data_IF_340345638297
#
_entry.id   IF_340345638297
#
_cell.length_a   1.000
_cell.length_b   1.000
_cell.length_c   1.000
_cell.angle_alpha   90.00
_cell.angle_beta   90.00
_cell.angle_gamma   90.00
#
_symmetry.space_group_name_H-M   'P 1'
#
loop_
_entity.id
_entity.type
_entity.pdbx_description
1 polymer ?
#
# COMPACT_ATOMS: atom_id res chain seq x y z
N UNK A 1 -25.85 -9.10 -26.28
CA UNK A 1 -25.40 -9.13 -25.17
C UNK A 1 -24.33 -9.64 -24.90
N UNK A 2 -23.76 -9.75 -24.28
CA UNK A 2 -22.31 -10.98 -23.35
C UNK A 2 -22.86 -11.69 -22.25
N UNK A 3 -23.58 -12.81 -22.07
CA UNK A 3 -24.21 -13.46 -21.38
C UNK A 3 -23.32 -14.14 -20.57
N UNK A 4 -22.30 -14.38 -21.04
CA UNK A 4 -20.88 -15.34 -20.47
C UNK A 4 -19.97 -14.03 -19.46
N UNK A 5 -19.85 -13.10 -20.19
CA UNK A 5 -19.23 -11.46 -19.14
C UNK A 5 -19.77 -11.15 -18.38
N UNK A 6 -21.31 -10.90 -18.17
CA UNK A 6 -22.39 -11.04 -17.33
C UNK A 6 -22.58 -12.01 -15.89
N UNK A 7 -22.25 -12.92 -16.23
CA UNK A 7 -21.86 -14.23 -15.44
C UNK A 7 -21.00 -14.54 -14.61
N UNK A 8 -20.03 -14.04 -15.30
CA UNK A 8 -18.48 -13.78 -14.73
C UNK A 8 -18.25 -12.71 -13.69
N UNK A 9 -18.71 -11.55 -14.23
CA UNK A 9 -18.59 -10.02 -13.38
C UNK A 9 -19.41 -10.50 -12.09
N UNK A 10 -20.78 -11.14 -12.41
CA UNK A 10 -21.30 -11.15 -11.13
C UNK A 10 -20.81 -12.61 -10.32
N UNK A 11 -20.00 -13.56 -11.03
CA UNK A 11 -19.43 -14.60 -9.87
C UNK A 11 -18.29 -14.01 -9.04
N UNK A 12 -17.41 -13.44 -10.02
CA UNK A 12 -15.99 -12.84 -9.59
C UNK A 12 -17.22 -11.16 -8.20
N UNK A 13 -18.28 -10.93 -8.39
CA UNK A 13 -18.81 -10.37 -7.51
C UNK A 13 -18.75 -10.97 -5.49
N UNK A 14 -19.37 -12.02 -5.96
CA UNK A 14 -19.48 -13.08 -4.67
C UNK A 14 -18.71 -13.02 -3.87
N UNK A 15 -17.14 -12.85 -4.54
CA UNK A 15 -15.67 -13.67 -4.04
C UNK A 15 -14.88 -12.37 -3.37
N UNK A 16 -15.29 -10.94 -3.73
CA UNK A 16 -14.87 -9.68 -2.77
C UNK A 16 -15.30 -9.52 -1.27
N UNK A 17 -14.42 -8.78 -0.66
CA UNK A 17 -14.39 -8.88 0.67
C UNK A 17 -16.31 -8.02 0.70
N UNK A 18 -17.02 -7.28 -0.32
CA UNK A 18 -17.97 -6.39 0.00
C UNK A 18 -19.54 -7.62 -1.22
N UNK A 19 -19.21 -9.03 -1.04
CA UNK A 19 -19.97 -9.88 -2.01
C UNK A 19 -20.48 -10.93 -1.12
N UNK A 20 -21.30 -11.23 -1.31
CA UNK A 20 -22.25 -12.52 -0.67
C UNK A 20 -21.81 -13.58 0.08
N UNK A 21 -20.19 -14.09 -0.30
CA UNK A 21 -19.75 -15.40 0.14
C UNK A 21 -18.75 -14.99 1.12
N UNK A 22 -18.52 -13.40 1.30
CA UNK A 22 -17.43 -13.06 2.12
C UNK A 22 -18.06 -11.73 2.78
N UNK A 23 -19.51 -11.77 3.11
CA UNK A 23 -20.56 -10.94 3.88
C UNK A 23 -20.00 -11.28 5.20
N UNK A 24 -19.89 -9.49 5.41
CA UNK A 24 -19.67 -9.61 7.34
C UNK A 24 -18.12 -9.71 7.59
N UNK A 25 -17.08 -10.30 6.35
CA UNK A 25 -15.97 -10.31 7.14
C UNK A 25 -14.96 -8.84 7.03
N UNK A 26 -15.64 -7.81 6.33
CA UNK A 26 -14.75 -6.88 6.60
C UNK A 26 -15.60 -5.59 7.21
N UNK A 27 -15.19 -4.82 8.17
CA UNK A 27 -16.00 -3.95 8.84
C UNK A 27 -16.09 -2.50 7.72
N UNK A 28 -17.19 -2.14 7.45
CA UNK A 28 -16.90 -0.55 7.09
C UNK A 28 -16.26 0.69 8.10
N UNK A 29 -15.84 1.47 7.56
CA UNK A 29 -15.22 2.80 8.18
C UNK A 29 -15.63 2.95 9.80
N UNK A 30 -17.38 3.03 9.33
CA UNK A 30 -18.05 3.98 9.88
C UNK A 30 -18.62 3.23 11.11
N UNK A 31 -19.06 1.39 11.04
CA UNK A 31 -18.36 0.83 11.97
C UNK A 31 -17.67 0.26 12.60
N UNK A 32 -16.31 0.33 12.12
CA UNK A 32 -15.31 0.13 13.25
C UNK A 32 -14.93 1.56 13.72
N UNK A 33 -15.11 2.47 13.50
CA UNK A 33 -15.45 4.07 14.01
C UNK A 33 -16.54 3.80 15.52
N UNK A 34 -17.59 3.25 14.88
CA UNK A 34 -18.86 3.50 16.09
C UNK A 34 -17.99 2.36 17.14
N UNK A 35 -17.82 1.20 16.42
CA UNK A 35 -16.56 -0.19 17.71
C UNK A 35 -15.76 0.74 18.66
N UNK A 36 -15.46 1.77 18.46
CA UNK A 36 -14.37 2.61 19.04
C UNK A 36 -14.46 3.94 19.30
N UNK A 37 -16.34 4.07 19.69
CA UNK A 37 -16.81 5.52 19.66
C UNK A 37 -15.96 5.95 20.82
N UNK A 38 -15.83 5.51 21.96
CA UNK A 38 -15.15 5.99 23.35
C UNK A 38 -13.82 6.16 23.03
N UNK A 39 -13.01 5.66 22.03
CA UNK A 39 -11.63 6.38 22.07
C UNK A 39 -11.53 7.09 20.64
N UNK A 40 -12.78 7.56 19.72
CA UNK A 40 -12.52 7.88 18.19
C UNK A 40 -12.01 8.94 18.36
N UNK A 41 -10.83 9.31 17.45
CA UNK A 41 -10.13 10.62 16.90
C UNK A 41 -11.04 11.02 15.90
N UNK A 42 -10.82 12.41 15.39
CA UNK A 42 -11.15 12.71 14.46
C UNK A 42 -9.89 14.07 14.04
N UNK A 43 -9.89 14.54 12.63
CA UNK A 43 -9.50 15.06 12.00
C UNK A 43 -10.11 16.58 11.91
N UNK A 44 -9.28 17.53 12.63
CA UNK A 44 -9.20 19.24 12.58
C UNK A 44 -8.69 19.80 11.67
N UNK A 45 -7.78 19.62 11.76
CA UNK A 45 -6.83 20.64 11.15
C UNK A 45 -6.85 20.41 9.37
N UNK A 46 -7.13 21.10 8.68
CA UNK A 46 -7.49 21.19 7.12
C UNK A 46 -5.70 21.76 6.34
N UNK A 47 -5.38 20.66 5.73
CA UNK A 47 -3.70 20.73 5.44
C UNK A 47 -4.14 20.34 3.96
N UNK A 48 -5.08 20.76 3.21
CA UNK A 48 -5.32 19.96 1.54
C UNK A 48 -3.98 20.57 0.06
N UNK A 49 -3.12 21.77 1.09
CA UNK A 49 -2.26 22.54 0.77
C UNK A 49 -0.97 21.41 0.13
N UNK A 50 -0.79 20.68 1.42
CA UNK A 50 0.40 20.28 1.59
C UNK A 50 0.16 18.53 0.69
N UNK A 51 -0.91 17.96 -0.21
CA UNK A 51 -0.76 16.59 -0.26
C UNK A 51 -1.57 16.85 -1.70
N UNK A 52 -2.19 15.59 -2.76
CA UNK A 52 -2.88 15.70 -3.53
C UNK A 52 -3.74 15.22 -2.77
N UNK A 53 -5.07 15.43 -3.20
CA UNK A 53 -6.49 15.10 -2.94
C UNK A 53 -6.60 13.20 -2.78
N UNK A 54 -6.09 12.31 -3.38
CA UNK A 54 -5.82 11.26 -2.73
C UNK A 54 -5.36 11.05 -1.42
N UNK A 55 -4.06 11.19 -1.02
CA UNK A 55 -3.01 11.34 -0.01
C UNK A 55 -3.81 11.92 0.44
N UNK A 56 -4.36 13.29 1.10
CA UNK A 56 -5.01 14.18 1.75
C UNK A 56 -6.17 13.03 2.34
N UNK A 57 -6.90 12.50 1.76
CA UNK A 57 -8.00 11.16 1.64
C UNK A 57 -7.36 9.71 2.51
N UNK A 58 -6.03 9.38 2.23
CA UNK A 58 -5.89 8.25 2.98
C UNK A 58 -5.04 8.60 4.42
N UNK A 59 -4.30 9.61 4.26
CA UNK A 59 -3.84 10.17 5.38
C UNK A 59 -4.44 10.64 6.60
N UNK A 60 -5.23 11.53 6.41
CA UNK A 60 -6.23 11.43 6.76
C UNK A 60 -7.31 10.78 8.23
N UNK A 61 -7.57 9.75 7.20
CA UNK A 61 -8.56 9.03 7.31
C UNK A 61 -7.23 8.35 8.45
N UNK A 62 -6.47 7.08 7.88
CA UNK A 62 -5.33 6.98 8.74
C UNK A 62 -4.85 7.04 9.85
N UNK A 63 -4.47 8.43 9.76
CA UNK A 63 -4.37 8.88 11.03
C UNK A 63 -5.14 8.91 12.25
N UNK A 64 -6.07 9.29 11.95
CA UNK A 64 -7.35 9.19 13.07
C UNK A 64 -7.80 8.02 13.44
N UNK A 65 -7.56 6.85 11.93
CA UNK A 65 -7.95 5.57 13.10
C UNK A 65 -6.55 4.98 13.89
N UNK A 66 -5.51 5.29 13.58
CA UNK A 66 -4.20 4.93 14.25
C UNK A 66 -4.25 5.56 16.05
N UNK A 67 -4.76 6.63 15.86
CA UNK A 67 -5.22 7.82 16.83
C UNK A 67 -6.60 7.05 17.86
N UNK A 68 -7.29 6.74 16.91
CA UNK A 68 -8.05 6.12 17.72
C UNK A 68 -7.89 4.37 18.86
N UNK A 69 -7.18 3.94 17.51
CA UNK A 69 -6.34 2.84 17.73
C UNK A 69 -5.51 2.42 19.10
N UNK A 70 -4.72 3.92 19.40
CA UNK A 70 -3.66 4.07 20.30
C UNK A 70 -4.69 4.87 21.68
N UNK A 71 -5.94 5.49 21.49
CA UNK A 71 -6.62 5.85 22.66
C UNK A 71 -7.41 4.66 23.35
N UNK A 72 -7.58 3.55 22.41
CA UNK A 72 -8.09 2.32 22.94
C UNK A 72 -7.20 1.27 23.68
N UNK A 73 -5.61 1.18 23.03
CA UNK A 73 -4.64 0.46 23.99
C UNK A 73 -4.29 1.39 25.15
N UNK A 74 -4.29 2.62 25.07
CA UNK A 74 -3.61 3.19 26.27
C UNK A 74 -4.86 3.09 27.58
N UNK A 75 -6.13 3.07 26.88
CA UNK A 75 -7.76 2.79 27.86
C UNK A 75 -7.11 1.31 28.40
N UNK A 76 -7.08 0.66 27.81
CA UNK A 76 -6.50 -0.72 28.48
C UNK A 76 -5.84 -1.01 29.15
N UNK A 77 -4.64 -0.02 29.16
CA UNK A 77 -3.52 -0.06 29.85
C UNK A 77 -3.49 0.15 31.98
N UNK A 78 -3.58 -0.39 32.56
CA UNK A 78 -3.14 0.08 33.85
C UNK A 78 -2.82 1.70 34.44
N UNK A 79 -3.65 2.60 34.47
CA UNK A 79 -3.17 4.17 34.35
C UNK A 79 -2.24 4.32 33.20
N UNK A 80 -2.32 4.26 31.99
CA UNK A 80 -2.13 4.56 30.83
C UNK A 80 -2.61 5.11 30.20
N UNK A 81 -1.55 6.38 29.56
CA UNK A 81 -1.93 7.72 29.04
C UNK A 81 -1.43 7.52 27.63
N UNK A 82 -1.90 8.47 26.44
CA UNK A 82 -1.56 8.37 25.26
C UNK A 82 -0.09 9.01 25.13
N UNK A 83 0.59 9.07 25.89
CA UNK A 83 1.85 9.58 26.13
C UNK A 83 2.58 8.45 26.22
N UNK A 84 2.10 7.20 26.89
CA UNK A 84 3.00 6.04 26.83
C UNK A 84 3.01 5.64 25.92
N UNK A 85 2.61 5.75 24.64
CA UNK A 85 2.63 4.88 23.63
C UNK A 85 3.22 5.52 22.51
N UNK A 86 4.46 4.74 21.68
CA UNK A 86 5.05 5.29 20.59
C UNK A 86 4.77 4.92 19.33
N UNK A 87 4.05 5.32 18.10
CA UNK A 87 3.74 5.16 16.99
C UNK A 87 4.78 4.79 16.16
N UNK A 88 5.12 3.62 15.61
CA UNK A 88 5.87 2.84 14.52
C UNK A 88 5.39 2.78 13.49
N UNK A 89 5.81 3.91 12.54
CA UNK A 89 5.18 3.76 10.99
C UNK A 89 6.03 2.83 10.23
N UNK A 90 6.10 1.54 9.52
CA UNK A 90 6.42 0.85 9.20
C UNK A 90 6.09 0.96 7.30
N UNK A 91 7.58 1.71 6.78
CA UNK A 91 7.53 2.19 5.44
C UNK A 91 7.04 3.76 5.32
N UNK A 92 7.15 4.50 6.47
CA UNK A 92 7.19 6.09 6.79
C UNK A 92 7.11 6.33 5.13
N UNK A 93 8.40 6.57 4.41
CA UNK A 93 8.17 7.02 3.09
C UNK A 93 8.23 8.08 3.42
N UNK A 94 7.83 9.41 2.91
CA UNK A 94 8.07 10.55 2.76
C UNK A 94 7.45 11.41 3.92
N UNK A 95 7.29 10.54 5.37
CA UNK A 95 6.44 11.57 6.26
C UNK A 95 5.16 11.21 6.52
N UNK A 96 3.90 11.36 5.50
CA UNK A 96 3.06 11.80 5.36
C UNK A 96 1.87 11.02 6.77
N UNK A 97 2.01 10.17 6.94
CA UNK A 97 1.20 9.89 8.00
C UNK A 97 2.10 10.09 9.47
N UNK A 98 2.94 9.04 9.54
CA UNK A 98 3.59 10.04 10.67
C UNK A 98 3.55 11.57 11.25
N UNK A 99 3.83 12.16 10.12
CA UNK A 99 3.49 13.79 10.38
C UNK A 99 2.39 14.41 10.42
N UNK A 100 1.71 13.59 9.72
CA UNK A 100 -0.14 13.83 10.38
C UNK A 100 -0.56 13.28 11.75
N UNK A 101 -0.10 12.00 12.32
CA UNK A 101 -0.28 11.53 13.36
C UNK A 101 0.23 12.08 14.91
N UNK A 102 1.56 13.02 14.06
CA UNK A 102 1.84 13.66 15.54
C UNK A 102 1.15 15.27 15.18
N UNK A 103 1.01 15.71 14.30
CA UNK A 103 0.57 17.13 14.38
C UNK A 103 -0.86 17.20 14.67
N UNK A 104 -2.19 16.29 14.37
CA UNK A 104 -3.20 16.00 14.84
C UNK A 104 -3.60 15.96 15.92
N UNK A 105 -2.89 14.61 16.81
CA UNK A 105 -3.18 14.00 17.58
C UNK A 105 -2.50 14.25 19.18
N UNK A 106 -0.95 14.51 18.72
CA UNK A 106 0.02 14.92 19.24
C UNK A 106 0.63 13.56 19.92
N UNK A 107 0.55 12.52 19.11
CA UNK A 107 1.62 10.78 19.47
C UNK A 107 2.67 11.23 18.88
N UNK A 108 3.45 10.68 19.74
CA UNK A 108 4.88 10.36 19.48
C UNK A 108 4.95 9.43 18.19
N UNK A 109 5.64 9.19 16.96
CA UNK A 109 6.04 8.75 15.98
C UNK A 109 7.27 8.29 15.83
N UNK A 110 7.31 7.11 15.64
CA UNK A 110 9.14 7.21 14.61
C UNK A 110 8.23 6.20 13.45
N UNK A 111 8.74 7.24 12.09
CA UNK A 111 8.53 6.68 11.18
C UNK A 111 9.84 5.88 10.73
N UNK A 112 9.44 4.45 10.07
CA UNK A 112 10.88 4.13 9.46
C UNK A 112 10.72 3.74 8.20
N UNK A 113 11.91 3.80 7.49
CA UNK A 113 11.61 3.30 5.49
C UNK A 113 13.30 2.81 5.19
N UNK A 114 13.23 2.00 4.61
CA UNK A 114 14.72 1.11 4.45
C UNK A 114 15.48 2.23 3.03
N UNK A 115 14.52 3.30 2.90
CA UNK A 115 15.43 4.16 1.85
C UNK A 115 15.55 5.26 2.50
N UNK A 116 17.14 5.71 2.11
CA UNK A 116 17.52 7.14 2.64
C UNK A 116 16.73 8.47 1.79
N UNK A 117 16.56 7.92 0.79
CA UNK A 117 15.87 9.52 0.21
C UNK A 117 14.64 9.50 0.63
N UNK A 118 13.83 8.49 0.99
CA UNK A 118 12.73 8.90 1.30
C UNK A 118 12.55 9.20 2.81
N UNK A 119 13.70 8.91 3.98
CA UNK A 119 13.97 9.41 4.74
C UNK A 119 14.15 11.09 5.22
N UNK A 120 15.62 10.98 4.24
CA UNK A 120 15.67 12.70 3.94
C UNK A 120 14.33 13.35 3.60
N UNK A 121 13.09 13.01 2.32
CA UNK A 121 12.70 13.94 2.04
C UNK A 121 11.38 13.84 3.36
N UNK A 122 11.64 13.03 4.02
CA UNK A 122 10.64 12.87 5.20
C UNK A 122 10.99 14.14 6.87
N UNK A 123 12.00 14.25 6.24
CA UNK A 123 12.77 15.18 7.30
C UNK A 123 12.56 16.80 6.89
N UNK A 124 13.01 16.58 5.68
CA UNK A 124 12.24 17.85 4.90
C UNK A 124 10.91 18.20 4.27
N UNK A 125 10.19 17.47 4.71
CA UNK A 125 8.48 17.19 4.61
C UNK A 125 8.38 18.14 6.40
N UNK A 126 9.01 17.37 7.13
CA UNK A 126 8.91 17.94 8.80
C UNK A 126 9.11 19.32 9.13
N UNK A 127 9.86 20.18 7.97
CA UNK A 127 11.05 21.12 8.41
C UNK A 127 9.76 22.31 7.85
N UNK A 128 9.27 22.05 6.31
CA UNK A 128 8.27 22.37 5.85
C UNK A 128 6.86 23.03 6.77
N UNK A 129 6.45 21.88 7.49
CA UNK A 129 5.55 21.91 8.49
C UNK A 129 5.64 23.13 9.55
N UNK A 130 6.64 23.49 9.92
CA UNK A 130 6.83 24.67 10.92
C UNK A 130 6.57 25.26 10.18
N UNK A 131 6.51 26.23 9.49
CA UNK A 131 6.09 26.88 8.85
C UNK A 131 4.42 27.18 8.33
N UNK A 132 4.44 26.13 7.82
CA UNK A 132 2.82 26.04 7.47
C UNK A 132 1.78 25.41 8.63
N UNK A 133 2.05 24.86 10.07
CA UNK A 133 1.33 24.59 10.90
C UNK A 133 0.94 25.98 11.24
N UNK A 134 1.23 26.62 11.79
CA UNK A 134 0.68 28.19 12.66
C UNK A 134 -0.39 28.55 11.37
N UNK A 135 -0.50 28.93 10.09
CA UNK A 135 -1.35 29.15 8.93
C UNK A 135 -2.54 27.99 9.36
N UNK A 136 -2.60 26.83 9.60
CA UNK A 136 -3.11 25.84 9.44
C UNK A 136 -4.33 25.57 10.39
N UNK A 137 -3.58 26.15 11.49
CA UNK A 137 -3.85 26.31 13.34
C UNK A 137 -5.26 27.44 12.91
N UNK A 138 -4.68 28.76 12.55
CA UNK A 138 -5.00 29.88 12.54
C UNK A 138 -6.59 29.61 11.66
N UNK A 139 -6.42 29.23 10.31
CA UNK A 139 -7.62 29.11 9.65
C UNK A 139 -8.72 28.08 10.06
N UNK A 140 -8.34 26.80 10.71
CA UNK A 140 -9.38 26.50 11.44
C UNK A 140 -9.84 26.85 12.89
N UNK A 141 -9.31 28.18 13.37
CA UNK A 141 -9.44 28.69 14.29
C UNK A 141 -9.70 27.73 15.60
N UNK A 142 -8.22 26.87 15.78
CA UNK A 142 -7.85 25.99 16.88
C UNK A 142 -6.47 27.07 17.67
N UNK A 143 -6.18 28.03 17.86
CA UNK A 143 -5.56 28.84 18.61
C UNK A 143 -5.46 28.64 20.15
N UNK A 144 -6.70 28.50 20.83
CA UNK A 144 -6.93 28.16 21.63
C UNK A 144 -7.01 26.85 22.25
N UNK A 145 -6.74 25.42 21.38
CA UNK A 145 -6.65 24.47 21.90
C UNK A 145 -5.70 23.67 22.02
N UNK A 146 -5.06 23.44 23.72
CA UNK A 146 -3.95 23.28 24.62
C UNK A 146 -3.28 22.03 23.70
N UNK A 147 -3.21 21.30 23.01
CA UNK A 147 -2.51 20.71 22.23
C UNK A 147 -2.23 21.50 20.54
N UNK A 148 -2.49 22.01 20.20
CA UNK A 148 -2.37 22.98 18.94
C UNK A 148 -1.33 24.09 19.65
N UNK A 149 -1.75 24.86 20.48
CA UNK A 149 -1.00 25.96 21.08
C UNK A 149 0.43 25.11 21.75
N UNK A 150 0.64 24.07 22.23
CA UNK A 150 1.76 23.65 22.46
C UNK A 150 2.63 23.10 21.28
N UNK A 151 1.87 22.95 20.24
CA UNK A 151 2.45 22.04 19.17
C UNK A 151 3.10 23.43 17.91
N UNK A 152 2.58 24.92 18.66
CA UNK A 152 3.02 25.96 18.09
C UNK A 152 4.36 26.75 18.90
N UNK A 153 4.83 26.17 20.15
CA UNK A 153 5.90 26.33 20.20
C UNK A 153 7.32 25.53 19.86
N UNK A 154 8.44 25.59 19.28
CA UNK A 154 9.64 26.07 18.04
C UNK A 154 9.83 24.75 17.71
N UNK A 155 9.53 23.68 19.02
CA UNK A 155 10.38 22.21 18.62
C UNK A 155 9.51 21.12 19.03
N UNK A 156 8.32 21.26 19.17
CA UNK A 156 7.14 20.46 19.48
C UNK A 156 7.14 19.30 18.64
N UNK A 157 7.22 19.65 17.36
CA UNK A 157 6.72 18.94 15.90
C UNK A 157 8.29 17.61 16.39
N UNK A 158 9.14 18.10 16.69
CA UNK A 158 10.66 17.52 17.02
C UNK A 158 10.95 16.58 17.87
N UNK A 159 9.99 16.78 19.04
CA UNK A 159 9.19 15.94 19.85
C UNK A 159 8.43 14.68 19.64
N UNK A 160 7.73 15.23 19.07
CA UNK A 160 6.83 13.93 18.63
C UNK A 160 6.63 13.50 17.26
N UNK A 161 7.74 13.72 16.65
CA UNK A 161 8.00 13.16 15.12
C UNK A 161 9.24 13.18 14.47
N UNK A 162 10.03 11.81 14.43
CA UNK A 162 11.39 11.25 14.29
C UNK A 162 11.43 10.03 13.06
N UNK A 163 11.71 10.13 12.03
CA UNK A 163 11.94 9.14 11.53
C UNK A 163 13.40 8.61 11.00
N UNK A 164 13.78 7.68 10.56
CA UNK A 164 15.32 6.85 10.39
C UNK A 164 15.25 5.74 9.38
N UNK A 165 16.43 5.48 8.68
CA UNK A 165 16.68 4.68 7.61
C UNK A 165 17.08 2.98 8.45
N UNK A 166 16.36 2.36 8.23
CA UNK A 166 16.03 0.92 8.18
C UNK A 166 15.37 0.22 7.81
N UNK A 167 15.55 -1.15 7.82
CA UNK A 167 14.96 -2.48 7.42
C UNK A 167 13.71 -2.34 8.55
N UNK A 168 12.73 -2.59 8.40
CA UNK A 168 11.60 -3.58 9.44
C UNK A 168 11.80 -4.82 8.83
N UNK A 169 11.70 -5.72 9.46
CA UNK A 169 12.00 -7.28 9.73
C UNK A 169 10.64 -7.71 10.93
N UNK A 170 11.00 -9.27 10.98
CA UNK A 170 10.47 -9.73 12.10
C UNK A 170 11.61 -9.78 13.74
N UNK A 171 12.88 -9.55 13.61
CA UNK A 171 13.72 -9.44 14.33
C UNK A 171 14.26 -8.49 14.49
N UNK A 172 13.71 -6.96 14.64
CA UNK A 172 13.75 -5.56 15.01
C UNK A 172 13.39 -5.33 16.48
N UNK A 173 14.50 -4.94 17.06
CA UNK A 173 14.47 -4.75 18.56
C UNK A 173 13.72 -3.16 18.54
N UNK A 174 12.13 -2.95 18.27
CA UNK A 174 11.51 -1.47 18.77
C UNK A 174 11.85 -0.96 19.55
N UNK A 175 12.50 -1.75 20.80
CA UNK A 175 12.82 -0.81 22.09
C UNK A 175 14.10 -0.51 22.14
N UNK A 176 14.82 -1.12 21.18
CA UNK A 176 16.25 -0.89 21.13
C UNK A 176 16.53 0.64 20.17
N UNK A 177 15.34 0.34 19.12
CA UNK A 177 15.42 1.86 18.32
C UNK A 177 14.21 2.91 18.92
N UNK A 178 13.25 2.85 19.58
CA UNK A 178 12.45 3.99 20.09
C UNK A 178 13.37 4.27 20.99
N UNK A 179 14.34 3.73 22.32
CA UNK A 179 15.46 4.58 22.96
C UNK A 179 16.45 5.45 22.43
N UNK A 180 17.03 4.74 20.78
CA UNK A 180 17.82 5.98 20.41
C UNK A 180 17.32 6.78 20.02
N UNK A 181 16.08 6.63 19.50
CA UNK A 181 15.42 8.13 18.75
C UNK A 181 15.04 8.76 19.74
N UNK A 182 14.72 7.91 20.93
CA UNK A 182 13.40 8.97 21.96
C UNK A 182 14.26 8.83 23.67
N UNK A 183 15.40 9.21 23.75
CA UNK A 183 16.14 8.85 24.66
C UNK A 183 15.82 9.09 26.23
N UNK A 184 14.71 10.26 26.32
CA UNK A 184 14.22 10.96 27.70
C UNK A 184 12.82 9.94 27.91
N UNK A 185 12.40 9.50 26.96
CA UNK A 185 11.36 8.53 27.32
C UNK A 185 11.64 7.07 27.40
N UNK A 186 10.61 6.69 27.94
CA UNK A 186 10.78 5.29 28.75
C UNK A 186 9.49 4.17 27.65
N UNK A 187 9.38 4.52 26.89
CA UNK A 187 8.34 3.67 25.84
C UNK A 187 8.66 2.28 25.88
N UNK A 188 7.66 1.71 26.36
CA UNK A 188 7.38 0.21 26.52
C UNK A 188 5.83 -0.51 25.54
N UNK A 189 5.50 0.44 25.13
CA UNK A 189 4.09 -0.06 24.76
C UNK A 189 4.36 0.57 22.81
N UNK A 190 4.12 -0.14 21.86
CA UNK A 190 4.16 0.21 20.80
C UNK A 190 2.50 0.37 19.73
N UNK A 191 2.06 1.13 19.15
CA UNK A 191 1.21 0.66 17.99
C UNK A 191 2.12 0.54 16.80
N UNK A 192 1.78 -0.13 15.96
CA UNK A 192 2.87 -0.43 14.94
C UNK A 192 1.49 -0.32 14.14
N UNK A 193 2.13 1.12 12.70
CA UNK A 193 0.72 1.42 11.58
C UNK A 193 2.27 1.04 10.38
N UNK A 194 1.51 1.44 9.28
CA UNK A 194 1.99 1.46 7.86
C UNK A 194 0.87 1.70 6.73
N UNK A 195 1.00 2.41 5.90
CA UNK A 195 0.56 3.03 5.55
C UNK A 195 0.70 2.97 3.22
N UNK A 196 0.47 1.79 2.87
CA UNK A 196 1.04 0.83 1.75
C UNK A 196 2.35 -0.05 1.79
N UNK A 197 2.38 -0.50 2.69
CA UNK A 197 3.14 -1.74 3.07
C UNK A 197 3.42 -2.25 1.79
N UNK A 198 4.67 -2.41 1.51
CA UNK A 198 4.93 -3.21 0.25
C UNK A 198 5.18 -4.29 0.19
N UNK A 199 4.92 -5.55 -0.62
CA UNK A 199 5.53 -6.73 -0.36
C UNK A 199 5.50 -7.34 0.62
N UNK A 200 6.54 -7.84 1.25
CA UNK A 200 6.70 -8.25 2.64
C UNK A 200 6.31 -7.53 3.69
N UNK A 201 6.70 -6.40 3.66
CA UNK A 201 6.33 -5.24 4.85
C UNK A 201 5.24 -5.57 5.59
N UNK A 202 3.97 -5.92 5.10
CA UNK A 202 2.94 -5.89 5.33
C UNK A 202 2.65 -7.51 6.70
N UNK A 203 3.38 -8.36 5.44
CA UNK A 203 3.55 -9.74 6.44
C UNK A 203 4.48 -9.73 7.44
N UNK A 204 5.89 -9.14 7.59
CA UNK A 204 6.58 -8.74 8.47
C UNK A 204 6.03 -8.07 9.77
N UNK A 205 5.40 -7.36 9.63
CA UNK A 205 4.78 -6.43 10.58
C UNK A 205 3.85 -7.06 11.26
N UNK A 206 2.94 -7.99 11.17
CA UNK A 206 1.88 -9.16 11.23
C UNK A 206 2.55 -10.07 12.09
N UNK A 207 4.05 -10.44 12.09
CA UNK A 207 4.61 -11.11 12.64
C UNK A 207 5.56 -10.76 13.75
N UNK A 208 5.53 -9.42 13.30
CA UNK A 208 6.57 -8.35 14.52
C UNK A 208 5.51 -8.31 15.43
N UNK A 209 4.55 -8.23 14.72
CA UNK A 209 3.20 -8.22 16.16
C UNK A 209 3.03 -8.95 17.03
N UNK A 210 3.02 -10.52 16.17
CA UNK A 210 2.93 -11.65 17.22
C UNK A 210 3.76 -12.39 18.03
N UNK A 211 5.20 -11.52 17.46
CA UNK A 211 6.38 -12.16 17.96
C UNK A 211 6.68 -11.23 19.65
N UNK A 212 6.58 -10.00 18.67
CA UNK A 212 6.87 -8.70 20.48
C UNK A 212 5.22 -8.46 21.26
N UNK A 213 5.80 -8.68 22.33
CA UNK A 213 4.21 -8.45 23.53
C UNK A 213 4.89 -6.72 23.79
N UNK A 214 5.60 -6.17 22.99
CA UNK A 214 5.57 -4.58 23.54
C UNK A 214 4.54 -4.06 21.86
N UNK A 215 3.84 -4.48 21.11
CA UNK A 215 3.31 -3.95 20.22
C UNK A 215 2.01 -4.53 21.00
N UNK A 216 0.90 -3.17 21.14
CA UNK A 216 -0.03 -3.96 21.29
C UNK A 216 -1.40 -3.40 20.69
N UNK A 217 -1.42 -2.88 19.67
CA UNK A 217 -1.94 -2.55 18.87
C UNK A 217 -1.10 -2.76 17.28
N UNK A 218 -1.97 -2.93 16.24
CA UNK A 218 -1.60 -2.74 14.75
C UNK A 218 -2.70 -2.19 13.59
N UNK A 219 -2.70 -1.23 12.70
CA UNK A 219 -3.14 -0.84 11.40
C UNK A 219 -2.29 -0.88 10.35
N UNK A 220 -2.70 -1.60 9.40
CA UNK A 220 -1.40 -2.16 8.42
C UNK A 220 -2.51 -2.46 6.65
N UNK A 221 -2.13 -1.11 6.13
CA UNK A 221 -2.62 -1.24 5.18
C UNK A 221 -1.76 -1.96 3.97
N UNK A 222 -1.31 -3.10 3.23
CA UNK A 222 -0.77 -3.71 2.72
C UNK A 222 -0.95 -3.21 1.16
N UNK A 223 -0.19 -3.70 0.22
CA UNK A 223 0.20 -3.14 -1.50
C UNK A 223 1.24 -3.90 -2.17
N UNK A 224 1.00 -3.45 -3.14
CA UNK A 224 2.22 -3.90 -3.85
C UNK A 224 2.51 -5.90 -3.82
N UNK A 225 1.20 -6.25 -4.26
CA UNK A 225 1.54 -7.91 -3.52
C UNK A 225 2.06 -8.76 -4.59
N UNK A 226 2.59 -8.02 -5.72
CA UNK A 226 3.50 -8.52 -6.79
C UNK A 226 5.05 -8.48 -5.95
N UNK A 227 5.47 -7.82 -5.21
CA UNK A 227 6.84 -7.93 -4.47
C UNK A 227 6.98 -9.18 -3.05
N UNK A 228 5.77 -9.59 -2.66
CA UNK A 228 5.60 -10.65 -1.80
C UNK A 228 6.83 -12.00 -2.23
N UNK A 229 7.04 -12.14 -1.65
CA UNK A 229 7.96 -14.01 -1.62
C UNK A 229 6.45 -15.15 -1.64
N UNK A 230 6.09 -15.71 -2.20
CA UNK A 230 5.40 -16.90 -1.83
C UNK A 230 6.32 -18.52 -1.53
N UNK A 231 6.38 -18.97 -0.08
CA UNK A 231 6.71 -20.45 0.44
C UNK A 231 6.77 -21.55 -0.74
N UNK A 232 5.91 -21.50 -1.62
CA UNK A 232 5.57 -22.40 -2.42
C UNK A 232 5.66 -22.51 -4.01
N UNK A 233 6.11 -21.14 -3.86
CA UNK A 233 6.23 -21.25 -5.45
C UNK A 233 7.80 -20.05 -5.75
N UNK A 234 7.90 -20.85 -6.71
CA UNK A 234 9.59 -19.78 -7.55
C UNK A 234 9.18 -19.22 -8.67
N UNK A 235 9.56 -17.68 -8.39
CA UNK A 235 9.41 -16.48 -9.06
C UNK A 235 10.61 -16.45 -10.31
N UNK A 236 10.55 -16.86 -10.99
CA UNK A 236 11.78 -16.37 -12.46
C UNK A 236 11.95 -15.31 -12.13
N UNK A 237 11.23 -14.07 -12.35
CA UNK A 237 11.26 -12.47 -11.83
C UNK A 237 12.03 -11.76 -10.97
N UNK A 238 12.03 -12.80 -9.89
CA UNK A 238 12.33 -12.53 -8.60
C UNK A 238 13.63 -11.88 -8.52
N UNK A 239 14.16 -11.04 -8.70
CA UNK A 239 15.73 -10.33 -8.42
C UNK A 239 16.52 -11.37 -7.46
N UNK A 240 17.20 -11.95 -7.41
CA UNK A 240 18.16 -12.46 -6.02
C UNK A 240 18.57 -11.72 -5.41
N UNK A 241 19.42 -10.65 -6.07
CA UNK A 241 19.75 -9.18 -5.20
C UNK A 241 19.23 -8.51 -4.28
N UNK A 242 17.74 -8.57 -4.64
CA UNK A 242 16.49 -8.04 -3.36
C UNK A 242 16.13 -8.89 -2.70
N UNK A 243 16.88 -10.38 -2.24
CA UNK A 243 16.40 -10.91 -0.79
C UNK A 243 16.63 -10.40 0.32
N UNK A 244 17.58 -9.91 0.37
CA UNK A 244 18.22 -8.78 2.06
C UNK A 244 17.06 -7.96 1.98
N UNK A 245 16.23 -7.28 1.12
CA UNK A 245 15.52 -5.98 0.92
C UNK A 245 13.78 -6.48 1.37
N UNK A 246 13.88 -8.11 1.67
CA UNK A 246 12.44 -8.34 1.96
C UNK A 246 12.47 -10.45 2.50
N UNK A 247 12.88 -9.99 3.72
CA UNK A 247 13.03 -11.25 4.29
C UNK A 247 11.73 -11.98 4.14
N UNK A 248 12.16 -12.97 4.58
CA UNK A 248 10.93 -14.65 4.63
C UNK A 248 10.73 -14.71 3.40
N UNK A 249 9.06 -15.50 4.04
CA UNK A 249 8.15 -15.25 2.85
C UNK A 249 6.55 -14.55 3.13
N UNK A 250 6.06 -13.77 2.22
CA UNK A 250 4.91 -12.93 2.39
C UNK A 250 3.51 -13.51 2.27
N UNK A 251 3.29 -15.07 1.91
CA UNK A 251 2.16 -15.55 1.63
C UNK A 251 2.40 -16.77 1.37
N UNK A 252 1.65 -18.42 2.14
CA UNK A 252 0.51 -17.98 2.87
C UNK A 252 1.15 -17.65 4.11
N UNK A 253 0.79 -17.17 5.25
CA UNK A 253 0.73 -17.00 6.75
C UNK A 253 -0.09 -17.46 7.18
N UNK A 254 -0.97 -18.37 7.05
CA UNK A 254 -2.37 -18.71 8.07
C UNK A 254 -1.68 -20.71 8.40
N UNK A 255 -1.18 -20.95 8.93
CA UNK A 255 -1.32 -22.37 8.61
C UNK A 255 -2.31 -23.02 8.53
N UNK A 256 -3.70 -22.94 7.81
CA UNK A 256 -4.74 -22.99 6.87
C UNK A 256 -3.89 -23.35 5.56
N UNK A 257 -3.96 -22.11 4.98
CA UNK A 257 -3.08 -22.23 3.49
C UNK A 257 -1.49 -22.87 3.29
N UNK A 258 -0.86 -22.29 4.71
CA UNK A 258 0.58 -23.64 4.41
C UNK A 258 0.46 -25.04 4.54
N UNK A 259 -0.92 -25.40 4.96
CA UNK A 259 -1.09 -26.63 5.03
C UNK A 259 -1.70 -27.50 3.79
N UNK A 260 -1.82 -26.59 2.95
CA UNK A 260 -2.30 -26.81 1.69
C UNK A 260 -1.10 -26.82 0.60
N UNK A 261 0.12 -26.14 1.41
CA UNK A 261 0.72 -25.89 0.17
C UNK A 261 0.02 -24.75 -1.09
N UNK A 262 -0.72 -23.75 -0.82
CA UNK A 262 -1.38 -22.72 -1.61
C UNK A 262 -0.36 -22.00 -2.30
N UNK A 263 -0.26 -21.80 -3.21
CA UNK A 263 0.12 -20.51 -4.40
C UNK A 263 -0.75 -19.82 -4.88
N UNK A 264 -0.48 -18.56 -5.45
CA UNK A 264 -1.36 -17.86 -6.25
C UNK A 264 -0.65 -17.58 -7.04
N UNK A 265 0.61 -16.88 -7.22
CA UNK A 265 1.76 -16.98 -8.20
C UNK A 265 1.41 -15.07 -8.66
N UNK A 266 2.75 -15.03 -9.06
CA UNK A 266 3.02 -13.64 -9.23
C UNK A 266 2.25 -12.67 -10.15
N UNK A 267 2.06 -13.33 -10.72
CA UNK A 267 0.83 -12.75 -12.07
C UNK A 267 -0.64 -12.55 -11.88
N UNK A 268 -1.16 -13.41 -10.80
CA UNK A 268 -2.26 -13.41 -9.86
C UNK A 268 -1.70 -11.89 -8.77
N UNK A 269 -0.96 -11.83 -8.12
CA UNK A 269 -0.47 -10.93 -7.35
C UNK A 269 -0.68 -9.41 -7.84
N UNK A 270 0.31 -9.66 -9.11
CA UNK A 270 0.38 -8.42 -9.69
C UNK A 270 -0.95 -7.49 -10.07
N UNK A 271 -2.09 -9.07 -10.59
CA UNK A 271 -3.31 -8.30 -10.99
C UNK A 271 -4.63 -7.84 -9.50
N UNK A 272 -3.92 -8.46 -8.59
CA UNK A 272 -4.60 -7.63 -7.22
C UNK A 272 -4.05 -6.52 -6.84
N UNK A 273 -2.83 -6.05 -7.26
CA UNK A 273 -2.74 -4.60 -7.21
C UNK A 273 -3.48 -3.29 -8.59
N UNK A 274 -4.02 -4.26 -9.11
CA UNK A 274 -5.23 -3.32 -9.97
C UNK A 274 -6.04 -2.99 -9.68
N UNK A 275 -7.13 -2.02 -9.83
CA UNK A 275 -8.58 -1.57 -9.21
C UNK A 275 -9.27 -1.34 -11.23
N UNK A 276 -10.41 -2.00 -10.88
CA UNK A 276 -11.53 -1.85 -11.64
C UNK A 276 -13.18 -1.10 -11.69
N UNK A 277 -13.01 -0.12 -10.10
CA UNK A 277 -13.56 0.87 -10.10
C UNK A 277 -12.99 2.40 -11.06
N UNK A 278 -12.15 2.79 -10.51
CA UNK A 278 -11.50 4.23 -11.47
C UNK A 278 -12.09 4.00 -13.00
N UNK A 279 -11.44 2.92 -13.52
CA UNK A 279 -11.72 2.59 -14.92
C UNK A 279 -12.94 2.90 -15.45
N UNK A 280 -14.44 1.71 -14.51
CA UNK A 280 -15.90 1.73 -14.70
C UNK A 280 -16.27 3.46 -14.57
N UNK A 281 -15.91 4.16 -13.59
CA UNK A 281 -16.14 5.53 -13.04
C UNK A 281 -15.99 6.66 -14.01
N UNK A 282 -14.71 6.41 -14.59
CA UNK A 282 -14.17 7.32 -15.61
C UNK A 282 -14.39 7.27 -17.14
N UNK A 283 -14.84 5.77 -17.51
CA UNK A 283 -15.30 4.85 -17.96
C UNK A 283 -13.97 5.12 -19.48
N UNK A 284 -12.99 4.40 -18.73
CA UNK A 284 -11.66 4.30 -19.19
C UNK A 284 -11.23 2.98 -19.59
N UNK A 285 -10.61 3.18 -20.84
CA UNK A 285 -10.06 2.21 -21.30
C UNK A 285 -8.66 1.40 -21.25
N UNK A 286 -8.06 0.44 -20.84
CA UNK A 286 -7.04 -0.21 -20.41
C UNK A 286 -5.89 1.18 -21.75
N UNK A 287 -4.52 1.18 -21.19
CA UNK A 287 -3.70 1.59 -22.08
C UNK A 287 -2.99 1.24 -23.66
N UNK A 288 -3.15 1.98 -24.66
CA UNK A 288 -3.08 1.16 -25.65
C UNK A 288 -1.33 0.47 -25.66
N UNK A 289 -0.48 1.10 -24.41
CA UNK A 289 0.59 0.79 -24.48
C UNK A 289 0.91 -0.77 -24.16
N UNK A 290 -0.06 -1.47 -23.55
CA UNK A 290 -0.57 -2.86 -23.16
C UNK A 290 -0.30 -3.61 -24.95
N UNK A 291 -1.39 -3.17 -25.39
CA UNK A 291 -0.62 -3.96 -26.65
C UNK A 291 0.00 -3.30 -27.57
N UNK A 292 0.70 -2.35 -27.76
CA UNK A 292 2.17 -1.76 -28.00
C UNK A 292 3.58 -2.88 -27.79
N UNK A 293 3.44 -3.25 -26.20
CA UNK A 293 4.00 -4.13 -25.72
C UNK A 293 3.65 -5.40 -26.05
N UNK A 294 2.48 -5.75 -26.66
CA UNK A 294 2.21 -7.11 -27.31
C UNK A 294 2.69 -7.39 -28.89
N UNK A 295 2.61 -5.94 -29.41
CA UNK A 295 3.29 -5.69 -31.08
C UNK A 295 4.22 -5.92 -31.09
N UNK A 296 5.38 -5.21 -29.89
CA UNK A 296 6.67 -5.54 -30.10
C UNK A 296 7.47 -6.95 -29.72
N UNK A 297 6.95 -7.68 -28.90
CA UNK A 297 6.94 -9.34 -28.44
C UNK A 297 6.79 -9.60 -29.98
N UNK A 298 5.67 -9.76 -30.73
CA UNK A 298 5.64 -9.96 -32.27
C UNK A 298 6.60 -9.91 -33.01
N UNK A 299 7.29 -8.37 -33.44
CA UNK A 299 8.58 -8.01 -33.82
C UNK A 299 9.61 -8.97 -33.04
N UNK A 300 9.76 -8.85 -31.87
CA UNK A 300 11.49 -9.60 -31.65
C UNK A 300 11.13 -11.06 -31.93
N UNK A 301 9.76 -11.37 -31.85
CA UNK A 301 9.98 -13.18 -32.53
C UNK A 301 10.34 -13.11 -33.88
N UNK A 302 10.21 -12.11 -34.75
CA UNK A 302 10.50 -12.08 -36.23
C UNK A 302 12.19 -11.77 -36.38
N UNK A 303 13.04 -11.47 -35.41
CA UNK A 303 14.06 -11.34 -35.10
C UNK A 303 14.75 -12.32 -34.50
N UNK A 304 14.01 -13.50 -34.21
CA UNK A 304 14.57 -14.71 -33.20
C UNK A 304 14.88 -14.50 -31.83
N UNK A 305 14.26 -13.12 -30.98
CA UNK A 305 14.29 -13.26 -30.13
C UNK A 305 13.38 -13.81 -29.24
N UNK A 306 13.58 -15.20 -28.71
CA UNK A 306 12.33 -15.82 -28.06
C UNK A 306 12.10 -16.06 -26.54
N UNK A 307 12.99 -15.42 -25.69
CA UNK A 307 13.03 -14.55 -24.36
C UNK A 307 12.11 -13.54 -24.22
N UNK A 308 11.62 -13.21 -23.49
CA UNK A 308 10.58 -11.84 -23.32
C UNK A 308 11.93 -10.83 -22.74
N UNK A 309 11.80 -9.52 -22.86
CA UNK A 309 12.07 -9.03 -22.58
C UNK A 309 11.97 -7.22 -21.96
N UNK A 310 12.48 -7.45 -20.76
CA UNK A 310 11.75 -6.16 -19.72
C UNK A 310 12.22 -4.43 -20.38
N UNK A 311 11.46 -3.65 -21.20
CA UNK A 311 11.31 -2.23 -21.91
C UNK A 311 11.32 -1.36 -20.57
N UNK A 312 10.39 -1.80 -19.61
CA UNK A 312 10.10 -0.99 -18.37
C UNK A 312 9.16 0.08 -18.64
N UNK A 313 8.88 0.62 -18.25
CA UNK A 313 8.15 2.05 -18.14
C UNK A 313 8.51 3.22 -19.31
N UNK A 314 7.89 3.64 -20.41
CA UNK A 314 8.16 4.20 -21.59
C UNK A 314 7.06 5.37 -21.32
N UNK A 315 7.80 6.63 -22.06
CA UNK A 315 6.54 7.54 -22.57
C UNK A 315 6.57 7.13 -24.27
N UNK A 316 5.73 7.29 -24.83
CA UNK A 316 5.80 7.44 -26.26
C UNK A 316 4.62 8.04 -26.90
N UNK A 317 4.65 8.22 -27.95
CA UNK A 317 3.41 9.05 -28.67
C UNK A 317 2.52 8.11 -29.89
N UNK A 318 3.14 7.19 -29.65
CA UNK A 318 2.07 5.95 -30.95
C UNK A 318 2.73 4.44 -30.49
N UNK A 319 2.60 3.48 -31.53
CA UNK A 319 3.32 2.49 -31.53
C UNK A 319 4.85 2.50 -32.50
N UNK A 320 4.67 3.14 -33.67
CA UNK A 320 6.52 3.27 -33.66
C UNK A 320 7.37 4.02 -33.13
N UNK A 321 6.93 4.81 -31.67
CA UNK A 321 7.82 5.87 -31.55
C UNK A 321 8.33 5.01 -29.92
N UNK A 322 7.46 3.81 -29.64
CA UNK A 322 7.26 3.35 -28.63
C UNK A 322 8.23 1.78 -29.16
N UNK A 323 8.38 1.18 -30.09
CA UNK A 323 9.53 0.15 -30.43
C UNK A 323 10.79 0.70 -30.98
N UNK A 324 10.83 1.85 -31.22
CA UNK A 324 12.08 2.64 -31.75
C UNK A 324 12.75 2.59 -30.14
N UNK A 325 12.01 3.20 -29.18
CA UNK A 325 12.64 3.61 -28.30
C UNK A 325 13.15 2.03 -27.37
N UNK A 326 12.04 1.18 -27.34
CA UNK A 326 12.16 0.33 -26.72
C UNK A 326 13.41 -0.53 -27.45
N UNK A 327 13.72 -0.87 -28.62
CA UNK A 327 14.87 -1.54 -29.47
C UNK A 327 15.84 -0.91 -28.95
N UNK A 328 15.78 0.63 -28.72
CA UNK A 328 17.13 1.29 -28.23
C UNK A 328 17.30 1.42 -27.10
N UNK A 329 16.58 0.67 -26.24
CA UNK A 329 16.54 0.74 -24.13
C UNK A 329 17.37 -0.33 -24.24
N UNK A 330 16.48 -1.66 -25.23
CA UNK A 330 16.99 -3.00 -25.59
C UNK A 330 18.69 -3.37 -25.98
N UNK A 331 19.32 -2.48 -26.27
CA UNK A 331 20.37 -2.29 -27.06
C UNK A 331 20.64 -3.37 -28.53
N UNK A 332 19.42 -3.66 -29.14
CA UNK A 332 18.82 -4.07 -30.25
C UNK A 332 18.87 -3.30 -31.35
N UNK A 333 19.59 -2.30 -31.81
CA UNK A 333 19.47 -1.68 -32.61
C UNK A 333 20.10 -2.16 -34.06
N UNK A 334 21.28 -3.18 -34.05
CA UNK A 334 21.65 -3.79 -34.44
C UNK A 334 21.55 -5.11 -35.58
N UNK A 335 20.32 -5.65 -34.64
CA UNK A 335 19.72 -6.61 -34.98
C UNK A 335 18.09 -6.41 -35.48
N UNK A 336 17.44 -5.46 -35.13
CA UNK A 336 16.35 -5.16 -35.31
C UNK A 336 15.91 -3.82 -36.18
N UNK A 337 16.15 -4.50 -37.51
CA UNK A 337 15.96 -3.47 -38.62
C UNK A 337 14.48 -3.30 -39.06
N UNK A 338 13.65 -2.57 -38.21
CA UNK A 338 12.23 -2.31 -39.06
C UNK A 338 12.06 -1.06 -39.57
N UNK A 339 11.43 -1.01 -40.50
CA UNK A 339 10.69 0.48 -41.09
C UNK A 339 9.45 0.55 -40.82
N UNK A 340 9.20 2.13 -40.79
CA UNK A 340 7.69 2.65 -40.28
C UNK A 340 6.81 1.87 -40.90
N UNK A 341 6.66 1.61 -42.39
CA UNK A 341 5.67 1.38 -43.01
C UNK A 341 5.23 -0.18 -42.61
N UNK A 342 6.17 -1.36 -42.12
CA UNK A 342 5.73 -2.58 -41.54
C UNK A 342 5.25 -2.33 -40.52
N UNK A 343 5.34 -1.49 -39.61
CA UNK A 343 5.36 -1.43 -38.44
C UNK A 343 3.26 -0.74 -38.40
N UNK A 344 3.15 -0.43 -39.34
CA UNK A 344 2.29 0.67 -39.23
C UNK A 344 0.73 -0.81 -39.91
N UNK A 345 1.52 -1.10 -40.98
CA UNK A 345 0.99 -2.65 -41.47
C UNK A 345 0.86 -3.40 -40.68
N UNK A 346 1.54 -3.59 -39.13
CA UNK A 346 1.77 -4.59 -38.01
C UNK A 346 0.41 -4.39 -37.35
N UNK A 347 1.06 -2.53 -36.64
CA UNK A 347 -0.47 -2.53 -36.08
C UNK A 347 -1.73 -2.40 -36.50
N UNK A 348 -2.35 -2.03 -37.84
CA UNK A 348 -3.56 -2.49 -38.77
C UNK A 348 -3.97 -3.87 -38.86
N UNK A 349 -2.98 -4.42 -39.21
CA UNK A 349 -3.57 -5.96 -39.19
C UNK A 349 -3.68 -6.68 -37.55
N UNK A 350 -3.84 -6.07 -36.69
CA UNK A 350 -3.77 -6.46 -35.48
C UNK A 350 -4.84 -5.39 -34.80
N UNK A 351 -5.58 -4.83 -35.41
CA UNK A 351 -6.42 -3.43 -35.09
C UNK A 351 -7.55 -3.97 -33.87
N UNK A 352 -8.06 -5.02 -34.48
CA UNK A 352 -9.07 -6.00 -34.33
C UNK A 352 -8.68 -6.63 -32.82
N UNK A 353 -8.01 -7.18 -32.95
CA UNK A 353 -7.20 -8.26 -31.70
C UNK A 353 -6.35 -7.04 -30.22
N UNK A 354 -6.44 -6.17 -30.67
CA UNK A 354 -6.10 -4.86 -29.86
C UNK A 354 -7.07 -3.85 -29.23
N UNK A 355 -8.34 -4.27 -29.68
CA UNK A 355 -9.79 -3.93 -29.17
C UNK A 355 -10.61 -5.20 -27.95
N UNK A 356 -9.51 -6.23 -28.66
CA UNK A 356 -9.95 -7.24 -27.92
C UNK A 356 -9.35 -7.23 -26.41
N UNK A 357 -8.30 -7.45 -26.62
CA UNK A 357 -6.98 -6.98 -25.76
C UNK A 357 -7.58 -6.18 -24.24
N UNK A 358 -8.33 -4.79 -24.73
CA UNK A 358 -8.56 -3.77 -23.79
C UNK A 358 -9.73 -4.55 -23.14
N UNK A 359 -10.76 -5.47 -23.90
CA UNK A 359 -12.24 -5.86 -23.16
C UNK A 359 -11.27 -7.11 -22.30
N UNK A 360 -10.59 -7.83 -22.57
CA UNK A 360 -9.76 -9.03 -21.84
C UNK A 360 -8.81 -8.48 -20.92
N UNK A 361 -8.50 -7.31 -20.84
CA UNK A 361 -7.96 -6.18 -19.56
C UNK A 361 -9.11 -6.05 -18.68
N UNK A 362 -9.98 -5.40 -18.86
CA UNK A 362 -11.42 -5.20 -18.28
C UNK A 362 -12.13 -6.43 -17.28
N UNK A 363 -12.17 -7.06 -18.07
CA UNK A 363 -12.64 -8.64 -17.46
C UNK A 363 -11.27 -9.09 -16.32
N UNK A 364 -10.05 -9.61 -17.37
CA UNK A 364 -9.39 -9.85 -15.66
C UNK A 364 -8.85 -8.74 -14.66
N UNK A 365 -9.52 -7.29 -14.85
CA UNK A 365 -9.73 -6.49 -13.78
C UNK A 365 -10.64 -6.95 -12.64
N UNK A 366 -11.97 -7.68 -13.30
CA UNK A 366 -12.60 -7.76 -11.98
C UNK A 366 -12.23 -9.08 -11.07
N UNK A 367 -11.19 -9.88 -11.15
CA UNK A 367 -10.27 -10.68 -10.51
C UNK A 367 -9.57 -10.11 -9.50
N UNK A 368 -9.28 -8.99 -9.74
CA UNK A 368 -8.13 -8.29 -8.31
C UNK A 368 -8.71 -7.88 -7.38
N UNK A 369 -9.81 -7.72 -7.22
CA UNK A 369 -10.33 -7.72 -5.82
C UNK A 369 -10.52 -9.24 -5.28
N UNK A 370 -10.90 -10.29 -6.07
CA UNK A 370 -10.88 -11.49 -5.47
C UNK A 370 -9.67 -12.21 -5.04
N UNK A 371 -8.48 -12.15 -5.99
CA UNK A 371 -7.20 -12.38 -5.10
C UNK A 371 -6.93 -11.26 -3.97
N UNK A 372 -7.03 -10.45 -3.73
CA UNK A 372 -6.80 -9.46 -2.93
C UNK A 372 -7.39 -9.97 -2.03
N UNK A 373 -9.22 -10.21 -1.93
CA UNK A 373 -9.77 -10.63 -0.75
C UNK A 373 -8.76 -11.87 -0.01
N UNK A 374 -8.50 -12.50 -1.37
CA UNK A 374 -7.97 -14.01 -0.55
C UNK A 374 -6.31 -13.57 0.24
N UNK A 375 -5.61 -12.51 -0.17
CA UNK A 375 -4.09 -12.19 0.20
C UNK A 375 -5.04 -11.37 1.60
N UNK A 376 -5.91 -10.92 1.96
CA UNK A 376 -6.62 -10.40 3.37
C UNK A 376 -6.74 -11.19 4.09
N UNK A 377 -7.79 -12.36 3.90
CA UNK A 377 -8.12 -13.49 4.53
C UNK A 377 -7.52 -14.51 5.21
N UNK A 378 -6.28 -14.63 4.64
CA UNK A 378 -5.28 -15.51 4.93
C UNK A 378 -4.20 -14.38 5.71
N UNK A 379 -4.14 -13.87 5.48
CA UNK A 379 -3.33 -12.62 6.78
C UNK A 379 -4.30 -12.62 8.43
N UNK A 380 -5.91 -12.29 8.08
CA UNK A 380 -6.92 -11.74 9.24
C UNK A 380 -6.52 -13.78 9.87
N UNK A 381 -6.54 -14.82 9.09
CA UNK A 381 -7.14 -15.53 9.47
C UNK A 381 -5.46 -16.28 10.32
N UNK A 382 -4.61 -15.77 9.80
CA UNK A 382 -3.02 -15.91 10.48
C UNK A 382 -3.45 -15.10 11.88
N UNK A 383 -4.00 -14.13 12.46
CA UNK A 383 -3.89 -13.28 13.08
C UNK A 383 -5.23 -14.44 14.27
N UNK A 384 -6.13 -14.73 13.68
CA UNK A 384 -7.34 -15.55 14.33
C UNK A 384 -6.63 -16.85 14.76
N UNK A 385 -5.45 -17.67 13.94
CA UNK A 385 -5.03 -18.45 14.58
C UNK A 385 -4.20 -18.14 15.73
N UNK A 386 -3.46 -17.38 15.64
CA UNK A 386 -2.54 -16.60 16.84
C UNK A 386 -3.02 -16.20 18.20
N UNK A 387 -4.84 -16.37 17.75
CA UNK A 387 -5.04 -15.86 19.42
C UNK A 387 -6.15 -14.49 19.27
N UNK A 388 -5.98 -14.07 18.44
CA UNK A 388 -6.11 -12.50 18.19
C UNK A 388 -7.41 -12.26 18.12
N UNK A 389 -8.40 -12.10 19.32
CA UNK A 389 -9.79 -12.35 18.90
C UNK A 389 -10.37 -10.65 18.25
N UNK A 390 -9.65 -9.80 18.40
CA UNK A 390 -9.95 -8.33 17.92
C UNK A 390 -8.87 -7.97 16.91
N UNK A 391 -9.23 -8.69 15.73
CA UNK A 391 -8.34 -8.80 14.62
C UNK A 391 -9.65 -8.49 13.20
N UNK A 392 -9.83 -7.41 12.68
CA UNK A 392 -10.76 -6.56 11.58
C UNK A 392 -10.22 -6.47 10.57
N UNK A 393 -10.76 -6.79 9.36
CA UNK A 393 -10.51 -5.92 7.93
C UNK A 393 -11.54 -4.89 7.96
N UNK A 394 -11.38 -3.68 7.63
CA UNK A 394 -11.82 -2.46 7.70
C UNK A 394 -11.62 -1.91 6.24
N UNK A 395 -12.76 -1.31 5.39
CA UNK A 395 -12.47 -0.55 4.45
C UNK A 395 -12.77 0.56 4.29
N UNK A 396 -11.36 1.38 4.82
CA UNK A 396 -10.69 2.43 5.53
C UNK A 396 -11.06 3.27 4.11
N UNK A 397 -10.90 3.57 3.05
CA UNK A 397 -10.86 4.42 1.86
C UNK A 397 -12.35 3.67 0.78
N UNK A 398 -12.61 5.28 0.08
CA UNK A 398 -12.93 4.91 -0.88
C UNK A 398 -12.10 4.56 -2.10
N UNK A 399 -13.03 3.40 -2.75
CA UNK A 399 -11.97 2.56 -3.67
C UNK A 399 -11.82 3.68 -4.81
N UNK A 400 -12.66 4.48 -5.19
CA UNK A 400 -12.20 5.11 -6.52
C UNK A 400 -11.18 6.34 -6.48
N UNK A 401 -10.97 6.37 -5.16
CA UNK A 401 -9.94 7.84 -4.38
C UNK A 401 -8.74 7.23 -4.38
N UNK A 402 -8.99 5.90 -3.75
CA UNK A 402 -7.78 4.97 -2.84
C UNK A 402 -8.27 3.78 -3.16
N UNK A 403 -8.33 2.93 -4.39
CA UNK A 403 -8.02 1.68 -4.57
C UNK A 403 -7.56 0.44 -3.31
N UNK A 404 -6.73 0.52 -2.68
CA UNK A 404 -6.05 0.21 -1.76
C UNK A 404 -6.88 0.45 -0.54
N UNK A 405 -7.91 0.07 -0.29
CA UNK A 405 -8.92 0.19 0.38
C UNK A 405 -8.89 -0.12 2.02
N UNK A 406 -8.50 -1.63 2.37
CA UNK A 406 -8.74 -2.20 3.50
C UNK A 406 -7.49 -2.36 3.89
N UNK A 407 -7.68 -2.48 5.40
CA UNK A 407 -6.62 -2.29 6.61
C UNK A 407 -7.26 -3.45 6.76
N UNK A 408 -5.72 -4.40 8.05
CA UNK A 408 -6.12 -5.41 9.28
C UNK A 408 -5.95 -4.62 10.37
#
# INVERSE_FOLDING_TARGET
>A
ELPAVKAFIEETRKYRLEGSEVQGTALTLAEFQNALERCRKETRLKMTELMNVKKCHEVEIAAAVVASLCTAVASDLPNGTQDDILVIDAGDGKGYLSSRIAVEHGIKVLGVDCNEENTNNAEKRRDRLKTKIPKAVKKANLEEDEHFTNLLKGDTLETLYRTTTQLIDFETDLIELAKHHFPADNHRTFCLCGLHTCGNLGPNCLRLFHQNRTIAGICNVGCCYHLMREEFVIDDFYNPAKISDNPGFGFPMSAYLRNRRFAIGRNARNLASESIERACINRENPSDKLGYRALLQVVLLQYGQKKSLQVGRLKSGGFIDYVRKSVRRLGLEDRVTINDESLLELEARFSTELEQLKVFYLIRQQFAPVVETLILLDRLLFLRESGYERSFLVKLFEPVVSPRCYAL
#
